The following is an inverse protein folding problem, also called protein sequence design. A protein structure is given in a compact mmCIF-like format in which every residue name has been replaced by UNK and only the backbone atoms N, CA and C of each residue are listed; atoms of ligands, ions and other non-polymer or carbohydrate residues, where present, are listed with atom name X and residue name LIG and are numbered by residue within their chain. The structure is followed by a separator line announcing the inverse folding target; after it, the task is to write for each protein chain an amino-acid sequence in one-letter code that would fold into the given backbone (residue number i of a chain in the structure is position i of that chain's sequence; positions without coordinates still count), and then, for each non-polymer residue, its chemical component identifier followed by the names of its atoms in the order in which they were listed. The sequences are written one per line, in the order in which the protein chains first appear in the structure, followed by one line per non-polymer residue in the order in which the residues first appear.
data_IF_588663862085
#
_entry.id   IF_588663862085
#
_cell.length_a   1.000
_cell.length_b   1.000
_cell.length_c   1.000
_cell.angle_alpha   90.00
_cell.angle_beta   90.00
_cell.angle_gamma   90.00
#
_symmetry.space_group_name_H-M   'P 1'
#
loop_
_entity.id
_entity.type
_entity.pdbx_description
1 polymer ?
2 non-polymer ?
3 water ?
#
# COMPACT_ATOMS: atom_id res chain seq x y z
N UNK A 1 38.10 3.43 -5.64
CA UNK A 1 38.46 4.25 -4.44
C UNK A 1 37.78 3.75 -3.16
N UNK A 2 38.59 3.40 -2.17
CA UNK A 2 38.06 2.92 -0.90
C UNK A 2 37.14 3.97 -0.28
N UNK A 3 36.15 3.54 0.50
CA UNK A 3 35.22 4.46 1.14
C UNK A 3 34.72 3.90 2.47
N UNK A 4 35.27 4.42 3.57
CA UNK A 4 34.89 3.98 4.91
C UNK A 4 33.39 4.12 5.16
N UNK A 5 32.86 3.21 6.00
CA UNK A 5 31.43 3.20 6.33
C UNK A 5 30.93 4.51 6.96
N UNK A 6 31.79 5.18 7.70
CA UNK A 6 31.42 6.44 8.34
C UNK A 6 31.31 7.56 7.30
N UNK A 7 32.12 7.47 6.25
CA UNK A 7 32.08 8.46 5.20
C UNK A 7 30.84 8.23 4.36
N UNK A 8 30.54 6.95 4.11
CA UNK A 8 29.37 6.55 3.34
C UNK A 8 28.09 7.01 4.05
N UNK A 9 28.10 6.88 5.37
CA UNK A 9 26.98 7.29 6.17
C UNK A 9 26.80 8.81 6.08
N UNK A 10 27.91 9.54 5.95
CA UNK A 10 27.88 10.99 5.85
C UNK A 10 27.32 11.40 4.50
N UNK A 11 27.78 10.69 3.47
CA UNK A 11 27.39 10.94 2.09
C UNK A 11 25.89 10.77 1.88
N UNK A 12 25.32 9.73 2.49
CA UNK A 12 23.88 9.49 2.36
C UNK A 12 23.07 10.54 3.10
N UNK A 13 23.66 11.13 4.14
CA UNK A 13 22.99 12.17 4.92
C UNK A 13 22.70 13.35 4.01
N UNK A 14 23.70 13.72 3.23
CA UNK A 14 23.58 14.85 2.32
C UNK A 14 22.58 14.53 1.23
N UNK A 15 22.65 13.31 0.71
CA UNK A 15 21.72 12.94 -0.34
C UNK A 15 20.28 13.05 0.18
N UNK A 16 20.04 12.51 1.37
CA UNK A 16 18.70 12.56 1.97
C UNK A 16 18.17 13.99 2.09
N UNK A 17 18.94 14.92 2.65
CA UNK A 17 18.43 16.29 2.79
C UNK A 17 18.23 16.95 1.43
N UNK A 18 19.01 16.55 0.44
CA UNK A 18 18.86 17.14 -0.89
C UNK A 18 17.63 16.58 -1.58
N UNK A 19 17.45 15.27 -1.46
CA UNK A 19 16.28 14.63 -2.05
C UNK A 19 15.04 15.31 -1.50
N UNK A 20 14.98 15.46 -0.18
CA UNK A 20 13.86 16.11 0.48
C UNK A 20 13.53 17.49 -0.10
N UNK A 21 14.53 18.35 -0.16
CA UNK A 21 14.34 19.69 -0.68
C UNK A 21 13.91 19.65 -2.13
N UNK A 22 14.48 18.72 -2.88
CA UNK A 22 14.15 18.56 -4.29
C UNK A 22 12.70 18.14 -4.44
N UNK A 23 12.25 17.24 -3.57
CA UNK A 23 10.90 16.73 -3.61
C UNK A 23 9.87 17.80 -3.25
N UNK A 24 10.17 18.57 -2.20
CA UNK A 24 9.27 19.62 -1.76
C UNK A 24 9.03 20.66 -2.86
N UNK A 25 10.06 20.91 -3.68
CA UNK A 25 9.94 21.88 -4.74
C UNK A 25 9.25 21.35 -5.98
N UNK A 26 9.34 20.04 -6.21
CA UNK A 26 8.73 19.39 -7.37
C UNK A 26 7.27 19.04 -7.19
N UNK A 27 6.89 18.64 -5.99
CA UNK A 27 5.50 18.27 -5.71
C UNK A 27 4.47 19.25 -6.27
N UNK A 28 4.69 20.56 -6.09
CA UNK A 28 3.73 21.55 -6.61
C UNK A 28 3.49 21.48 -8.13
N UNK A 29 4.31 20.69 -8.83
CA UNK A 29 4.23 20.55 -10.29
C UNK A 29 3.25 19.49 -10.80
N UNK A 30 2.76 18.63 -9.93
CA UNK A 30 1.82 17.57 -10.31
C UNK A 30 0.40 18.15 -10.37
N UNK A 31 -0.19 18.13 -11.55
CA UNK A 31 -1.53 18.68 -11.77
C UNK A 31 -2.69 17.96 -11.07
N UNK A 32 -2.59 16.65 -10.93
CA UNK A 32 -3.65 15.91 -10.28
C UNK A 32 -3.41 14.41 -10.32
N UNK A 33 -3.96 13.70 -9.34
CA UNK A 33 -3.83 12.25 -9.24
C UNK A 33 -5.18 11.60 -8.93
N UNK A 34 -5.49 10.52 -9.65
CA UNK A 34 -6.73 9.78 -9.45
C UNK A 34 -6.36 8.52 -8.65
N UNK A 35 -7.01 8.34 -7.49
CA UNK A 35 -6.76 7.18 -6.64
C UNK A 35 -7.97 6.28 -6.83
N UNK A 36 -7.71 5.07 -7.32
CA UNK A 36 -8.82 4.19 -7.65
C UNK A 36 -9.10 2.86 -6.97
N UNK A 37 -10.41 2.72 -6.77
CA UNK A 37 -11.17 1.61 -6.21
C UNK A 37 -11.38 1.48 -4.71
N UNK A 38 -10.37 1.12 -3.92
CA UNK A 38 -10.64 0.90 -2.49
C UNK A 38 -10.48 1.98 -1.43
N UNK A 39 -11.63 2.34 -0.87
CA UNK A 39 -11.72 3.35 0.18
C UNK A 39 -12.73 2.87 1.23
N UNK A 40 -12.38 3.02 2.50
CA UNK A 40 -13.31 2.61 3.55
C UNK A 40 -12.99 3.23 4.89
N UNK A 41 -13.54 2.65 5.95
CA UNK A 41 -13.31 3.13 7.31
C UNK A 41 -12.47 2.11 8.08
N UNK A 42 -11.53 2.61 8.87
CA UNK A 42 -10.66 1.78 9.68
C UNK A 42 -11.00 2.09 11.13
N UNK A 43 -11.60 1.13 11.81
CA UNK A 43 -11.97 1.28 13.22
C UNK A 43 -10.89 0.56 14.01
N UNK A 44 -10.05 1.33 14.71
CA UNK A 44 -8.96 0.73 15.48
C UNK A 44 -9.27 0.54 16.96
N UNK A 45 -8.99 -0.66 17.46
CA UNK A 45 -9.21 -1.03 18.84
C UNK A 45 -7.91 -1.51 19.45
N UNK A 46 -7.38 -0.79 20.43
CA UNK A 46 -6.15 -1.19 21.09
C UNK A 46 -6.48 -2.25 22.15
N UNK A 47 -6.21 -3.51 21.79
CA UNK A 47 -6.47 -4.68 22.63
C UNK A 47 -6.07 -4.58 24.10
N UNK A 48 -6.97 -5.01 24.98
CA UNK A 48 -6.75 -5.01 26.42
C UNK A 48 -6.89 -6.42 26.97
N UNK A 49 -5.80 -6.95 27.54
CA UNK A 49 -5.78 -8.30 28.09
C UNK A 49 -7.04 -8.69 28.85
N UNK A 50 -7.34 -7.94 29.92
CA UNK A 50 -8.52 -8.25 30.72
C UNK A 50 -9.79 -8.36 29.88
N UNK A 51 -9.97 -7.40 28.98
CA UNK A 51 -11.13 -7.39 28.10
C UNK A 51 -11.16 -8.64 27.22
N UNK A 52 -10.06 -8.91 26.52
CA UNK A 52 -10.00 -10.08 25.65
C UNK A 52 -10.19 -11.34 26.47
N UNK A 53 -9.60 -11.34 27.67
CA UNK A 53 -9.71 -12.47 28.57
C UNK A 53 -11.18 -12.65 28.87
N UNK A 54 -11.77 -11.66 29.54
CA UNK A 54 -13.19 -11.70 29.89
C UNK A 54 -14.03 -12.11 28.69
N UNK A 55 -13.66 -11.60 27.51
CA UNK A 55 -14.39 -11.89 26.29
C UNK A 55 -14.27 -13.31 25.77
N UNK A 56 -13.07 -13.87 25.83
CA UNK A 56 -12.88 -15.24 25.35
C UNK A 56 -13.57 -16.24 26.27
N UNK A 57 -13.37 -16.09 27.58
CA UNK A 57 -14.01 -16.99 28.54
C UNK A 57 -15.51 -17.03 28.29
N UNK A 58 -16.09 -15.85 28.10
CA UNK A 58 -17.53 -15.75 27.85
C UNK A 58 -18.01 -16.78 26.85
N UNK A 59 -17.62 -16.63 25.58
CA UNK A 59 -18.03 -17.59 24.55
C UNK A 59 -17.61 -18.97 25.00
N UNK A 60 -16.43 -19.03 25.61
CA UNK A 60 -15.89 -20.30 26.07
C UNK A 60 -14.58 -20.51 25.35
N UNK A 61 -13.48 -20.24 26.05
CA UNK A 61 -12.15 -20.40 25.47
C UNK A 61 -11.89 -21.81 24.99
N UNK A 62 -12.96 -22.59 24.85
CA UNK A 62 -12.88 -23.95 24.36
C UNK A 62 -12.76 -23.89 22.84
N UNK A 63 -13.89 -23.66 22.19
CA UNK A 63 -13.92 -23.55 20.74
C UNK A 63 -12.87 -22.52 20.31
N UNK A 64 -12.84 -21.40 21.02
CA UNK A 64 -11.91 -20.33 20.71
C UNK A 64 -10.48 -20.80 20.49
N UNK A 65 -9.98 -21.65 21.39
CA UNK A 65 -8.61 -22.15 21.28
C UNK A 65 -8.46 -23.20 20.18
N UNK A 66 -9.57 -23.79 19.79
CA UNK A 66 -9.57 -24.79 18.72
C UNK A 66 -9.37 -24.04 17.40
N UNK A 67 -9.79 -22.78 17.40
CA UNK A 67 -9.68 -21.93 16.22
C UNK A 67 -8.23 -21.55 15.99
N UNK A 68 -7.46 -21.44 17.07
CA UNK A 68 -6.05 -21.08 16.93
C UNK A 68 -5.30 -22.07 16.04
N UNK A 69 -5.56 -23.37 16.26
CA UNK A 69 -4.88 -24.40 15.48
C UNK A 69 -5.55 -24.70 14.14
N UNK A 70 -6.87 -24.67 14.10
CA UNK A 70 -7.60 -24.93 12.86
C UNK A 70 -8.36 -23.69 12.41
N UNK A 71 -7.63 -22.65 11.97
CA UNK A 71 -8.25 -21.40 11.52
C UNK A 71 -9.16 -21.57 10.32
N UNK A 72 -10.37 -20.98 10.37
CA UNK A 72 -11.34 -21.07 9.28
C UNK A 72 -11.08 -20.07 8.15
N UNK A 73 -11.86 -20.17 7.09
CA UNK A 73 -11.74 -19.28 5.95
C UNK A 73 -12.15 -17.85 6.37
N UNK A 74 -13.45 -17.65 6.54
CA UNK A 74 -13.99 -16.36 6.95
C UNK A 74 -14.46 -16.44 8.40
N UNK A 75 -14.91 -15.31 8.95
CA UNK A 75 -15.41 -15.28 10.31
C UNK A 75 -16.93 -15.40 10.27
N UNK A 76 -17.44 -16.56 10.65
CA UNK A 76 -18.88 -16.82 10.65
C UNK A 76 -19.40 -17.01 12.07
N UNK A 77 -18.50 -16.87 13.04
CA UNK A 77 -18.87 -17.03 14.43
C UNK A 77 -18.05 -16.08 15.29
N UNK A 78 -18.51 -15.87 16.53
CA UNK A 78 -17.80 -15.00 17.45
C UNK A 78 -16.58 -15.74 17.99
N UNK A 79 -16.60 -17.07 17.86
CA UNK A 79 -15.49 -17.90 18.29
C UNK A 79 -14.38 -17.72 17.28
N UNK A 80 -14.78 -17.75 16.00
CA UNK A 80 -13.85 -17.60 14.90
C UNK A 80 -13.18 -16.23 14.91
N UNK A 81 -13.88 -15.22 15.43
CA UNK A 81 -13.30 -13.89 15.48
C UNK A 81 -12.24 -13.78 16.57
N UNK A 82 -12.56 -14.29 17.76
CA UNK A 82 -11.65 -14.24 18.89
C UNK A 82 -10.51 -15.24 18.71
N UNK A 83 -10.82 -16.41 18.17
CA UNK A 83 -9.80 -17.40 17.92
C UNK A 83 -8.81 -16.81 16.92
N UNK A 84 -9.32 -16.01 16.00
CA UNK A 84 -8.48 -15.39 15.00
C UNK A 84 -7.60 -14.29 15.56
N UNK A 85 -8.12 -13.50 16.49
CA UNK A 85 -7.32 -12.42 17.06
C UNK A 85 -6.16 -13.04 17.84
N UNK A 86 -6.47 -14.03 18.66
CA UNK A 86 -5.46 -14.70 19.46
C UNK A 86 -4.37 -15.32 18.60
N UNK A 87 -4.77 -16.07 17.57
CA UNK A 87 -3.83 -16.72 16.66
C UNK A 87 -2.87 -15.68 16.09
N UNK A 88 -3.41 -14.51 15.74
CA UNK A 88 -2.61 -13.44 15.18
C UNK A 88 -1.66 -12.94 16.26
N UNK A 89 -2.05 -13.11 17.51
CA UNK A 89 -1.24 -12.71 18.65
C UNK A 89 -0.12 -13.73 18.80
N UNK A 90 -0.49 -15.00 18.60
CA UNK A 90 0.45 -16.11 18.67
C UNK A 90 1.53 -15.92 17.62
N UNK A 91 1.25 -16.38 16.40
CA UNK A 91 2.21 -16.26 15.31
C UNK A 91 2.74 -14.84 15.20
N UNK A 92 2.08 -13.91 15.89
CA UNK A 92 2.49 -12.52 15.84
C UNK A 92 2.50 -11.98 14.42
N UNK A 93 1.75 -12.62 13.53
CA UNK A 93 1.69 -12.19 12.14
C UNK A 93 0.37 -11.51 11.82
N UNK A 94 0.41 -10.58 10.88
CA UNK A 94 -0.77 -9.82 10.48
C UNK A 94 -1.76 -10.68 9.72
N UNK A 95 -3.01 -10.68 10.15
CA UNK A 95 -4.05 -11.46 9.48
C UNK A 95 -5.27 -10.60 9.15
N UNK A 96 -6.16 -11.16 8.35
CA UNK A 96 -7.37 -10.44 7.95
C UNK A 96 -8.38 -11.42 7.40
N UNK A 97 -9.49 -11.59 8.12
CA UNK A 97 -10.53 -12.50 7.71
C UNK A 97 -11.78 -11.70 7.41
N UNK A 98 -12.64 -12.22 6.53
CA UNK A 98 -13.87 -11.54 6.16
C UNK A 98 -15.05 -12.01 6.98
N UNK A 99 -15.65 -11.08 7.72
CA UNK A 99 -16.80 -11.41 8.56
C UNK A 99 -18.02 -11.64 7.68
N UNK A 100 -18.55 -12.86 7.72
CA UNK A 100 -19.70 -13.22 6.91
C UNK A 100 -21.01 -13.11 7.68
N UNK A 101 -20.95 -13.26 9.00
CA UNK A 101 -22.16 -13.21 9.82
C UNK A 101 -22.56 -11.80 10.28
N UNK A 102 -23.82 -11.46 10.06
CA UNK A 102 -24.33 -10.15 10.46
C UNK A 102 -24.36 -10.12 11.97
N UNK A 103 -24.41 -11.31 12.55
CA UNK A 103 -24.44 -11.48 13.99
C UNK A 103 -23.11 -11.05 14.60
N UNK A 104 -22.02 -11.49 13.97
CA UNK A 104 -20.69 -11.13 14.44
C UNK A 104 -20.50 -9.62 14.18
N UNK A 105 -21.07 -9.14 13.08
CA UNK A 105 -20.97 -7.72 12.71
C UNK A 105 -21.54 -6.84 13.83
N UNK A 106 -22.61 -7.29 14.47
CA UNK A 106 -23.22 -6.53 15.56
C UNK A 106 -22.30 -6.63 16.77
N UNK A 107 -21.63 -7.77 16.89
CA UNK A 107 -20.70 -7.96 17.99
C UNK A 107 -19.61 -6.91 17.87
N UNK A 108 -18.96 -6.86 16.72
CA UNK A 108 -17.88 -5.91 16.44
C UNK A 108 -18.19 -4.46 16.82
N UNK A 109 -19.35 -3.96 16.39
CA UNK A 109 -19.73 -2.60 16.69
C UNK A 109 -19.90 -2.39 18.19
N UNK A 110 -20.58 -3.32 18.84
CA UNK A 110 -20.79 -3.22 20.29
C UNK A 110 -19.44 -3.19 20.99
N UNK A 111 -18.53 -4.04 20.54
CA UNK A 111 -17.19 -4.06 21.13
C UNK A 111 -16.59 -2.67 20.96
N UNK A 112 -16.90 -2.02 19.84
CA UNK A 112 -16.41 -0.67 19.60
C UNK A 112 -14.98 -0.48 19.12
N UNK A 113 -14.59 0.78 18.99
CA UNK A 113 -13.27 1.15 18.53
C UNK A 113 -12.67 2.31 19.33
N UNK A 114 -11.35 2.40 19.34
CA UNK A 114 -10.67 3.46 20.07
C UNK A 114 -10.56 4.72 19.22
N UNK A 115 -10.43 4.53 17.91
CA UNK A 115 -10.36 5.67 17.01
C UNK A 115 -10.73 5.23 15.60
N UNK A 116 -11.02 6.21 14.75
CA UNK A 116 -11.41 5.94 13.37
C UNK A 116 -10.50 6.69 12.41
N UNK A 117 -10.21 6.08 11.28
CA UNK A 117 -9.39 6.72 10.26
C UNK A 117 -9.80 6.19 8.89
N UNK A 118 -9.46 6.92 7.83
CA UNK A 118 -9.82 6.44 6.50
C UNK A 118 -9.15 5.07 6.34
N UNK A 119 -9.72 4.26 5.47
CA UNK A 119 -9.18 2.95 5.19
C UNK A 119 -9.04 2.85 3.69
N UNK A 120 -8.68 1.66 3.21
CA UNK A 120 -8.51 1.44 1.79
C UNK A 120 -7.21 2.06 1.33
N UNK A 121 -6.53 1.41 0.39
CA UNK A 121 -5.26 1.91 -0.13
C UNK A 121 -5.49 3.24 -0.80
N UNK A 122 -6.64 3.38 -1.48
CA UNK A 122 -6.98 4.61 -2.18
C UNK A 122 -7.28 5.71 -1.16
N UNK A 123 -8.02 5.36 -0.11
CA UNK A 123 -8.37 6.31 0.93
C UNK A 123 -7.16 6.88 1.66
N UNK A 124 -6.30 6.00 2.16
CA UNK A 124 -5.11 6.41 2.88
C UNK A 124 -4.26 7.30 1.97
N UNK A 125 -4.13 6.92 0.70
CA UNK A 125 -3.34 7.69 -0.26
C UNK A 125 -3.95 9.05 -0.55
N UNK A 126 -5.28 9.14 -0.46
CA UNK A 126 -5.95 10.40 -0.70
C UNK A 126 -5.58 11.42 0.39
N UNK A 127 -5.68 11.00 1.65
CA UNK A 127 -5.34 11.92 2.74
C UNK A 127 -3.88 12.33 2.71
N UNK A 128 -3.00 11.42 2.30
CA UNK A 128 -1.58 11.75 2.21
C UNK A 128 -1.29 12.68 1.04
N UNK A 129 -1.60 12.24 -0.17
CA UNK A 129 -1.35 13.05 -1.36
C UNK A 129 -2.10 14.39 -1.34
N UNK A 130 -3.39 14.33 -1.00
CA UNK A 130 -4.20 15.53 -0.96
C UNK A 130 -4.04 16.40 0.27
N UNK A 131 -4.20 15.80 1.44
CA UNK A 131 -4.08 16.57 2.67
C UNK A 131 -2.66 17.00 3.00
N UNK A 132 -1.72 16.05 2.95
CA UNK A 132 -0.33 16.34 3.26
C UNK A 132 0.43 16.98 2.12
N UNK A 133 0.50 16.32 0.97
CA UNK A 133 1.23 16.91 -0.15
C UNK A 133 0.47 18.00 -0.88
N UNK A 134 -0.83 18.09 -0.62
CA UNK A 134 -1.69 19.11 -1.22
C UNK A 134 -1.83 18.99 -2.72
N UNK A 135 -1.68 17.79 -3.24
CA UNK A 135 -1.83 17.58 -4.68
C UNK A 135 -3.31 17.37 -4.95
N UNK A 136 -3.89 18.15 -5.86
CA UNK A 136 -5.31 17.98 -6.17
C UNK A 136 -5.57 16.51 -6.46
N UNK A 137 -6.35 15.86 -5.60
CA UNK A 137 -6.63 14.44 -5.73
C UNK A 137 -8.10 14.09 -6.01
N UNK A 138 -8.33 13.14 -6.90
CA UNK A 138 -9.67 12.65 -7.20
C UNK A 138 -9.64 11.19 -6.76
N UNK A 139 -10.58 10.81 -5.89
CA UNK A 139 -10.61 9.46 -5.34
C UNK A 139 -11.94 8.70 -5.47
N UNK A 140 -11.84 7.37 -5.56
CA UNK A 140 -13.02 6.53 -5.68
C UNK A 140 -13.48 6.14 -4.29
N UNK A 141 -14.74 6.45 -3.98
CA UNK A 141 -15.35 6.15 -2.68
C UNK A 141 -16.68 5.43 -2.95
N UNK A 142 -16.70 4.09 -2.92
CA UNK A 142 -17.90 3.29 -3.16
C UNK A 142 -19.16 3.62 -2.35
N UNK A 143 -19.01 3.80 -1.04
CA UNK A 143 -20.13 4.16 -0.19
C UNK A 143 -19.66 5.35 0.61
N UNK A 144 -20.43 6.44 0.59
CA UNK A 144 -20.04 7.67 1.27
C UNK A 144 -20.97 8.20 2.38
N UNK A 145 -21.13 7.44 3.46
CA UNK A 145 -22.00 7.98 4.50
C UNK A 145 -21.23 9.13 5.18
N UNK A 146 -21.88 9.87 6.08
CA UNK A 146 -21.23 10.98 6.77
C UNK A 146 -20.00 10.53 7.57
N UNK A 147 -20.08 9.33 8.16
CA UNK A 147 -18.97 8.79 8.94
C UNK A 147 -17.74 8.61 8.04
N UNK A 148 -17.97 8.24 6.79
CA UNK A 148 -16.89 8.05 5.83
C UNK A 148 -16.31 9.35 5.33
N UNK A 149 -17.22 10.23 4.91
CA UNK A 149 -16.84 11.51 4.36
C UNK A 149 -16.06 12.39 5.30
N UNK A 150 -16.33 12.29 6.60
CA UNK A 150 -15.61 13.13 7.53
C UNK A 150 -14.24 12.61 7.89
N UNK A 151 -13.88 11.42 7.42
CA UNK A 151 -12.55 10.88 7.71
C UNK A 151 -11.54 11.52 6.77
N UNK A 152 -12.03 12.17 5.73
CA UNK A 152 -11.15 12.84 4.79
C UNK A 152 -10.66 14.13 5.40
N UNK A 153 -9.36 14.33 5.27
CA UNK A 153 -8.68 15.51 5.79
C UNK A 153 -8.98 16.69 4.89
N UNK A 154 -8.98 17.88 5.44
CA UNK A 154 -9.25 19.04 4.63
C UNK A 154 -8.09 19.27 3.67
N UNK A 155 -8.41 19.54 2.41
CA UNK A 155 -7.39 19.76 1.41
C UNK A 155 -8.02 19.59 0.04
N UNK A 156 -7.23 19.68 -1.04
CA UNK A 156 -7.76 19.52 -2.40
C UNK A 156 -8.12 18.07 -2.76
N UNK A 157 -9.03 17.47 -1.99
CA UNK A 157 -9.46 16.10 -2.21
C UNK A 157 -10.87 16.14 -2.81
N UNK A 158 -11.04 15.54 -3.97
CA UNK A 158 -12.34 15.57 -4.61
C UNK A 158 -12.92 14.24 -4.97
N UNK A 159 -14.23 14.24 -5.11
CA UNK A 159 -15.00 13.07 -5.46
C UNK A 159 -15.89 13.51 -6.64
N UNK A 160 -16.02 12.68 -7.68
CA UNK A 160 -16.86 13.09 -8.80
C UNK A 160 -18.34 12.81 -8.59
N UNK A 161 -19.16 13.82 -8.86
CA UNK A 161 -20.60 13.71 -8.72
C UNK A 161 -21.29 14.12 -10.00
N UNK A 162 -22.24 13.31 -10.45
CA UNK A 162 -22.98 13.60 -11.67
C UNK A 162 -24.04 14.66 -11.39
N UNK A 163 -23.73 15.92 -11.68
CA UNK A 163 -24.68 16.99 -11.44
C UNK A 163 -25.51 17.26 -12.69
N UNK A 164 -26.59 16.52 -12.87
CA UNK A 164 -27.42 16.73 -14.04
C UNK A 164 -26.73 16.70 -15.39
N UNK A 165 -26.23 15.53 -15.78
CA UNK A 165 -25.57 15.38 -17.07
C UNK A 165 -24.40 16.33 -17.13
N UNK A 166 -23.88 16.61 -15.95
CA UNK A 166 -22.73 17.49 -15.78
C UNK A 166 -21.92 16.81 -14.68
N UNK A 167 -20.67 16.47 -14.98
CA UNK A 167 -19.82 15.82 -14.00
C UNK A 167 -19.05 16.88 -13.22
N UNK A 168 -19.33 16.98 -11.93
CA UNK A 168 -18.66 17.96 -11.08
C UNK A 168 -17.75 17.27 -10.08
N UNK A 169 -16.73 17.99 -9.63
CA UNK A 169 -15.81 17.46 -8.64
C UNK A 169 -16.03 18.22 -7.35
N UNK A 170 -16.45 17.52 -6.31
CA UNK A 170 -16.70 18.14 -5.02
C UNK A 170 -16.02 17.38 -3.90
N UNK A 171 -15.80 18.04 -2.77
CA UNK A 171 -15.18 17.39 -1.63
C UNK A 171 -16.13 16.35 -1.05
N UNK A 172 -15.57 15.26 -0.49
CA UNK A 172 -16.40 14.21 0.09
C UNK A 172 -17.54 14.69 0.98
N UNK A 173 -17.26 15.58 1.92
CA UNK A 173 -18.26 16.11 2.84
C UNK A 173 -19.44 16.76 2.10
N UNK A 174 -19.21 17.14 0.85
CA UNK A 174 -20.24 17.78 0.05
C UNK A 174 -20.91 16.76 -0.85
N UNK A 175 -20.59 15.49 -0.64
CA UNK A 175 -21.14 14.42 -1.46
C UNK A 175 -21.66 13.28 -0.59
N UNK A 176 -22.08 13.61 0.63
CA UNK A 176 -22.60 12.61 1.55
C UNK A 176 -23.93 12.07 1.02
N UNK A 177 -24.23 10.82 1.37
CA UNK A 177 -25.45 10.19 0.91
C UNK A 177 -25.77 9.10 1.90
N UNK A 178 -27.00 8.60 1.86
CA UNK A 178 -27.42 7.55 2.79
C UNK A 178 -26.92 6.19 2.33
N UNK A 179 -25.64 5.93 2.55
CA UNK A 179 -25.03 4.68 2.13
C UNK A 179 -24.44 3.90 3.28
N UNK A 180 -23.91 2.72 2.98
CA UNK A 180 -23.35 1.84 3.99
C UNK A 180 -21.99 2.25 4.54
N UNK A 181 -21.77 1.92 5.80
CA UNK A 181 -20.49 2.19 6.44
C UNK A 181 -19.67 0.94 6.13
N UNK A 182 -18.54 1.12 5.46
CA UNK A 182 -17.68 0.00 5.12
C UNK A 182 -16.53 0.01 6.12
N UNK A 183 -16.70 -0.75 7.20
CA UNK A 183 -15.72 -0.80 8.28
C UNK A 183 -14.80 -1.99 8.35
N UNK A 184 -13.53 -1.70 8.58
CA UNK A 184 -12.52 -2.74 8.76
C UNK A 184 -12.07 -2.52 10.20
N UNK A 185 -12.38 -3.49 11.07
CA UNK A 185 -12.00 -3.38 12.47
C UNK A 185 -10.59 -3.89 12.66
N UNK A 186 -9.68 -2.99 13.02
CA UNK A 186 -8.29 -3.32 13.21
C UNK A 186 -7.92 -3.44 14.69
N UNK A 187 -7.53 -4.64 15.08
CA UNK A 187 -7.12 -4.92 16.47
C UNK A 187 -5.60 -5.07 16.58
N UNK A 188 -4.98 -4.16 17.33
CA UNK A 188 -3.54 -4.20 17.50
C UNK A 188 -3.05 -4.51 18.91
N UNK A 189 -1.92 -5.22 18.99
CA UNK A 189 -1.30 -5.60 20.26
C UNK A 189 0.18 -5.24 20.20
N UNK A 190 0.76 -4.84 21.35
CA UNK A 190 2.18 -4.47 21.44
C UNK A 190 3.13 -5.63 21.25
N UNK A 191 4.42 -5.32 21.16
CA UNK A 191 5.47 -6.33 20.99
C UNK A 191 5.36 -7.42 22.06
N UNK A 192 4.70 -7.08 23.16
CA UNK A 192 4.51 -8.03 24.23
C UNK A 192 3.11 -7.88 24.78
N UNK A 193 2.21 -8.75 24.34
CA UNK A 193 0.83 -8.70 24.80
C UNK A 193 0.51 -9.95 25.63
N UNK A 194 -0.30 -9.79 26.67
CA UNK A 194 -0.61 -10.93 27.53
C UNK A 194 -2.05 -11.42 27.59
N UNK A 195 -2.31 -12.60 27.03
CA UNK A 195 -3.65 -13.16 27.02
C UNK A 195 -3.61 -14.69 27.27
N UNK A 196 -4.38 -15.16 28.25
CA UNK A 196 -4.44 -16.56 28.64
C UNK A 196 -3.16 -17.36 28.91
N UNK A 197 -2.27 -17.44 27.94
CA UNK A 197 -1.07 -18.27 28.11
C UNK A 197 -0.14 -17.81 27.01
N UNK A 198 -0.80 -17.42 25.93
CA UNK A 198 -0.18 -16.95 24.70
C UNK A 198 0.40 -15.55 24.84
N UNK A 199 1.60 -15.40 24.30
CA UNK A 199 2.31 -14.14 24.34
C UNK A 199 2.60 -13.74 22.90
N UNK A 200 2.63 -12.43 22.65
CA UNK A 200 2.93 -11.92 21.32
C UNK A 200 4.41 -11.59 21.23
N UNK A 201 5.09 -12.16 20.22
CA UNK A 201 6.52 -11.94 19.99
C UNK A 201 6.79 -10.65 19.24
N UNK A 202 5.74 -10.08 18.67
CA UNK A 202 5.88 -8.84 17.92
C UNK A 202 4.58 -8.05 17.92
N UNK A 203 4.69 -6.73 17.72
CA UNK A 203 3.54 -5.86 17.68
C UNK A 203 2.90 -5.95 16.30
N UNK A 204 1.77 -6.63 16.20
CA UNK A 204 1.07 -6.78 14.93
C UNK A 204 -0.40 -6.39 15.03
N UNK A 205 -1.25 -7.01 14.20
CA UNK A 205 -2.67 -6.69 14.18
C UNK A 205 -3.56 -7.69 13.42
N UNK A 206 -4.82 -7.80 13.84
CA UNK A 206 -5.78 -8.66 13.16
C UNK A 206 -6.90 -7.77 12.61
N UNK A 207 -7.29 -8.01 11.37
CA UNK A 207 -8.32 -7.20 10.74
C UNK A 207 -9.59 -8.00 10.49
N UNK A 208 -10.71 -7.52 11.03
CA UNK A 208 -11.99 -8.16 10.82
C UNK A 208 -12.68 -7.29 9.75
N UNK A 209 -12.74 -7.81 8.54
CA UNK A 209 -13.31 -7.10 7.41
C UNK A 209 -14.80 -7.35 7.23
N UNK A 210 -15.60 -6.30 7.41
CA UNK A 210 -17.06 -6.35 7.26
C UNK A 210 -17.45 -5.44 6.09
N UNK A 211 -16.61 -5.44 5.07
CA UNK A 211 -16.77 -4.62 3.87
C UNK A 211 -17.22 -5.47 2.69
N UNK A 212 -18.47 -5.30 2.30
CA UNK A 212 -19.09 -6.03 1.19
C UNK A 212 -18.87 -5.40 -0.18
N UNK A 213 -18.52 -4.11 -0.22
CA UNK A 213 -18.34 -3.42 -1.50
C UNK A 213 -16.94 -3.56 -2.07
N UNK A 214 -15.94 -3.26 -1.26
CA UNK A 214 -14.58 -3.36 -1.74
C UNK A 214 -14.18 -4.82 -1.98
N UNK A 215 -14.95 -5.74 -1.40
CA UNK A 215 -14.68 -7.16 -1.58
C UNK A 215 -14.88 -7.57 -3.05
N UNK A 216 -15.80 -6.88 -3.72
CA UNK A 216 -16.11 -7.19 -5.11
C UNK A 216 -15.73 -6.05 -6.02
N UNK A 217 -15.05 -5.04 -5.48
CA UNK A 217 -14.65 -3.90 -6.28
C UNK A 217 -15.82 -3.27 -7.07
N UNK A 218 -16.91 -2.96 -6.38
CA UNK A 218 -18.05 -2.31 -7.02
C UNK A 218 -17.66 -0.87 -7.37
N UNK A 219 -17.99 -0.43 -8.58
CA UNK A 219 -17.64 0.90 -9.03
C UNK A 219 -18.79 1.89 -9.03
N UNK A 220 -18.52 3.12 -8.60
CA UNK A 220 -19.55 4.15 -8.58
C UNK A 220 -19.97 4.43 -10.01
N UNK A 221 -21.17 5.00 -10.18
CA UNK A 221 -21.70 5.30 -11.51
C UNK A 221 -20.79 6.20 -12.31
N UNK A 222 -20.21 7.20 -11.65
CA UNK A 222 -19.33 8.15 -12.29
C UNK A 222 -18.07 7.50 -12.85
N UNK A 223 -17.57 6.46 -12.19
CA UNK A 223 -16.39 5.79 -12.66
C UNK A 223 -16.69 4.82 -13.79
N UNK A 224 -17.92 4.34 -13.85
CA UNK A 224 -18.29 3.40 -14.91
C UNK A 224 -18.77 4.20 -16.14
N UNK A 225 -19.19 5.44 -15.92
CA UNK A 225 -19.71 6.25 -17.02
C UNK A 225 -18.95 7.53 -17.38
N UNK A 226 -18.49 8.27 -16.40
CA UNK A 226 -17.77 9.50 -16.72
C UNK A 226 -16.27 9.40 -16.59
N UNK A 227 -15.73 8.19 -16.65
CA UNK A 227 -14.30 8.01 -16.48
C UNK A 227 -13.42 8.88 -17.36
N UNK A 228 -13.80 9.04 -18.62
CA UNK A 228 -13.03 9.87 -19.56
C UNK A 228 -13.05 11.32 -19.12
N UNK A 229 -14.16 11.74 -18.51
CA UNK A 229 -14.29 13.10 -18.03
C UNK A 229 -13.34 13.30 -16.85
N UNK A 230 -13.34 12.36 -15.92
CA UNK A 230 -12.46 12.39 -14.74
C UNK A 230 -11.00 12.45 -15.19
N UNK A 231 -10.61 11.44 -15.97
CA UNK A 231 -9.25 11.31 -16.48
C UNK A 231 -8.72 12.63 -17.02
N UNK A 232 -9.59 13.39 -17.67
CA UNK A 232 -9.18 14.66 -18.24
C UNK A 232 -8.59 15.59 -17.18
N UNK A 233 -8.91 15.33 -15.92
CA UNK A 233 -8.46 16.17 -14.83
C UNK A 233 -7.13 15.78 -14.20
N UNK A 234 -6.55 14.65 -14.59
CA UNK A 234 -5.31 14.24 -13.94
C UNK A 234 -4.06 13.98 -14.78
N UNK A 235 -2.92 13.93 -14.11
CA UNK A 235 -1.64 13.68 -14.77
C UNK A 235 -1.18 12.29 -14.45
N UNK A 236 -1.52 11.82 -13.24
CA UNK A 236 -1.12 10.48 -12.80
C UNK A 236 -2.30 9.69 -12.26
N UNK A 237 -2.08 8.40 -12.03
CA UNK A 237 -3.13 7.53 -11.48
C UNK A 237 -2.50 6.35 -10.74
N UNK A 238 -3.07 6.02 -9.59
CA UNK A 238 -2.60 4.91 -8.79
C UNK A 238 -3.76 3.96 -8.55
N UNK A 239 -3.66 2.74 -9.10
CA UNK A 239 -4.69 1.73 -9.02
C UNK A 239 -4.38 0.67 -7.95
N UNK A 240 -5.41 0.27 -7.20
CA UNK A 240 -5.25 -0.76 -6.17
C UNK A 240 -6.59 -1.42 -5.77
N UNK A 241 -6.51 -2.39 -4.86
CA UNK A 241 -7.69 -3.06 -4.38
C UNK A 241 -8.13 -4.30 -5.15
N UNK A 242 -7.43 -4.64 -6.22
CA UNK A 242 -7.77 -5.80 -7.06
C UNK A 242 -7.32 -7.15 -6.50
N UNK A 243 -6.41 -7.12 -5.53
CA UNK A 243 -5.90 -8.35 -4.95
C UNK A 243 -6.98 -9.16 -4.27
N UNK A 244 -8.17 -8.60 -4.18
CA UNK A 244 -9.28 -9.28 -3.52
C UNK A 244 -10.08 -10.18 -4.43
N UNK A 245 -9.96 -9.95 -5.74
CA UNK A 245 -10.73 -10.72 -6.71
C UNK A 245 -10.57 -12.23 -6.66
N UNK A 246 -11.69 -12.92 -6.73
CA UNK A 246 -11.71 -14.37 -6.73
C UNK A 246 -12.04 -14.79 -8.15
N UNK A 247 -11.68 -16.02 -8.51
CA UNK A 247 -11.95 -16.53 -9.83
C UNK A 247 -13.45 -16.71 -10.02
N UNK A 248 -14.09 -17.27 -9.00
CA UNK A 248 -15.53 -17.54 -9.04
C UNK A 248 -16.25 -17.07 -7.78
N UNK A 249 -17.48 -16.60 -7.98
CA UNK A 249 -18.35 -16.15 -6.88
C UNK A 249 -19.61 -17.02 -6.89
N UNK A 250 -20.23 -17.21 -5.72
CA UNK A 250 -21.44 -18.04 -5.66
C UNK A 250 -22.59 -17.64 -6.58
N UNK A 251 -22.69 -16.34 -6.88
CA UNK A 251 -23.76 -15.86 -7.75
C UNK A 251 -23.42 -16.03 -9.23
N UNK A 252 -22.51 -16.93 -9.52
CA UNK A 252 -22.15 -17.19 -10.90
C UNK A 252 -21.33 -16.11 -11.58
N UNK A 253 -20.85 -15.13 -10.85
CA UNK A 253 -20.05 -14.09 -11.48
C UNK A 253 -18.57 -14.45 -11.35
N UNK A 254 -17.70 -13.75 -12.08
CA UNK A 254 -16.26 -14.02 -12.02
C UNK A 254 -15.38 -12.78 -12.00
N UNK A 255 -14.09 -12.99 -11.78
CA UNK A 255 -13.14 -11.88 -11.75
C UNK A 255 -13.13 -11.11 -13.08
N UNK A 256 -13.34 -11.82 -14.17
CA UNK A 256 -13.34 -11.21 -15.50
C UNK A 256 -14.29 -10.02 -15.61
N UNK A 257 -15.43 -10.13 -14.92
CA UNK A 257 -16.42 -9.07 -14.95
C UNK A 257 -15.76 -7.76 -14.56
N UNK A 258 -14.96 -7.79 -13.49
CA UNK A 258 -14.27 -6.61 -12.99
C UNK A 258 -13.09 -6.19 -13.86
N UNK A 259 -12.16 -7.11 -14.07
CA UNK A 259 -10.97 -6.80 -14.85
C UNK A 259 -11.30 -6.21 -16.23
N UNK A 260 -12.42 -6.65 -16.80
CA UNK A 260 -12.83 -6.13 -18.10
C UNK A 260 -13.08 -4.62 -17.97
N UNK A 261 -13.70 -4.22 -16.86
CA UNK A 261 -14.00 -2.83 -16.60
C UNK A 261 -12.71 -2.05 -16.34
N UNK A 262 -11.80 -2.68 -15.62
CA UNK A 262 -10.52 -2.08 -15.25
C UNK A 262 -9.62 -1.88 -16.47
N UNK A 263 -9.60 -2.86 -17.36
CA UNK A 263 -8.79 -2.80 -18.57
C UNK A 263 -9.22 -1.65 -19.48
N UNK A 264 -10.50 -1.32 -19.48
CA UNK A 264 -10.99 -0.25 -20.32
C UNK A 264 -10.67 1.11 -19.71
N UNK A 265 -10.37 1.11 -18.40
CA UNK A 265 -10.02 2.35 -17.72
C UNK A 265 -8.57 2.62 -18.07
N UNK A 266 -7.76 1.57 -18.08
CA UNK A 266 -6.34 1.71 -18.41
C UNK A 266 -6.17 2.22 -19.84
N UNK A 267 -7.06 1.79 -20.73
CA UNK A 267 -7.00 2.21 -22.12
C UNK A 267 -7.32 3.70 -22.27
N UNK A 268 -8.22 4.20 -21.43
CA UNK A 268 -8.58 5.61 -21.46
C UNK A 268 -7.45 6.43 -20.86
N UNK A 269 -6.85 5.89 -19.80
CA UNK A 269 -5.74 6.57 -19.15
C UNK A 269 -4.61 6.66 -20.16
N UNK A 270 -4.36 5.57 -20.85
CA UNK A 270 -3.31 5.54 -21.86
C UNK A 270 -3.63 6.54 -22.95
N UNK A 271 -4.87 6.50 -23.42
CA UNK A 271 -5.29 7.41 -24.48
C UNK A 271 -5.02 8.87 -24.14
N UNK A 272 -4.97 9.19 -22.85
CA UNK A 272 -4.72 10.55 -22.45
C UNK A 272 -3.32 10.71 -21.91
N UNK A 273 -2.51 9.66 -22.09
CA UNK A 273 -1.12 9.67 -21.61
C UNK A 273 -1.02 9.92 -20.11
N UNK A 274 -1.91 9.33 -19.33
CA UNK A 274 -1.85 9.49 -17.89
C UNK A 274 -0.87 8.42 -17.41
N UNK A 275 0.07 8.79 -16.56
CA UNK A 275 1.04 7.85 -16.03
C UNK A 275 0.35 7.13 -14.89
N UNK A 276 0.36 5.80 -14.93
CA UNK A 276 -0.32 5.01 -13.91
C UNK A 276 0.57 4.02 -13.19
N UNK A 277 0.37 3.92 -11.88
CA UNK A 277 1.12 3.01 -11.04
C UNK A 277 0.16 1.94 -10.53
N UNK A 278 0.60 0.68 -10.55
CA UNK A 278 -0.22 -0.40 -10.04
C UNK A 278 0.42 -0.94 -8.77
N UNK A 279 -0.36 -1.01 -7.70
CA UNK A 279 0.12 -1.56 -6.44
C UNK A 279 -0.19 -3.05 -6.49
N UNK A 280 0.79 -3.85 -6.90
CA UNK A 280 0.56 -5.28 -7.01
C UNK A 280 0.54 -6.03 -5.68
N UNK A 281 -0.48 -5.78 -4.87
CA UNK A 281 -0.61 -6.44 -3.58
C UNK A 281 -0.71 -7.94 -3.80
N UNK A 282 -0.30 -8.71 -2.80
CA UNK A 282 -0.35 -10.16 -2.92
C UNK A 282 -1.74 -10.69 -3.30
N UNK A 283 -1.80 -11.44 -4.40
CA UNK A 283 -3.05 -12.00 -4.90
C UNK A 283 -3.07 -13.52 -4.79
N UNK A 284 -3.68 -14.01 -3.72
CA UNK A 284 -3.79 -15.43 -3.42
C UNK A 284 -4.27 -16.31 -4.58
N UNK A 285 -5.24 -15.83 -5.34
CA UNK A 285 -5.75 -16.62 -6.47
C UNK A 285 -4.74 -16.61 -7.62
N UNK A 286 -4.38 -17.80 -8.10
CA UNK A 286 -3.42 -17.88 -9.19
C UNK A 286 -3.98 -17.37 -10.51
N UNK A 287 -5.17 -17.82 -10.90
CA UNK A 287 -5.78 -17.38 -12.16
C UNK A 287 -5.93 -15.87 -12.18
N UNK A 288 -6.38 -15.31 -11.06
CA UNK A 288 -6.51 -13.87 -10.98
C UNK A 288 -5.10 -13.25 -11.06
N UNK A 289 -4.15 -13.85 -10.35
CA UNK A 289 -2.78 -13.34 -10.36
C UNK A 289 -2.19 -13.32 -11.76
N UNK A 290 -2.49 -14.35 -12.54
CA UNK A 290 -1.98 -14.43 -13.90
C UNK A 290 -2.61 -13.33 -14.76
N UNK A 291 -3.90 -13.09 -14.52
CA UNK A 291 -4.64 -12.07 -15.26
C UNK A 291 -4.05 -10.69 -14.98
N UNK A 292 -3.78 -10.41 -13.71
CA UNK A 292 -3.23 -9.13 -13.33
C UNK A 292 -1.86 -8.92 -13.97
N UNK A 293 -1.06 -9.97 -14.06
CA UNK A 293 0.28 -9.87 -14.67
C UNK A 293 0.18 -9.54 -16.14
N UNK A 294 -0.88 -9.99 -16.80
CA UNK A 294 -1.06 -9.72 -18.24
C UNK A 294 -1.57 -8.31 -18.45
N UNK A 295 -2.02 -7.68 -17.37
CA UNK A 295 -2.52 -6.33 -17.42
C UNK A 295 -1.35 -5.35 -17.28
N UNK A 296 -0.28 -5.82 -16.64
CA UNK A 296 0.90 -5.02 -16.37
C UNK A 296 1.43 -4.22 -17.54
N UNK A 297 1.49 -4.82 -18.74
CA UNK A 297 1.99 -4.06 -19.89
C UNK A 297 1.28 -2.74 -20.11
N UNK A 298 0.07 -2.61 -19.61
CA UNK A 298 -0.70 -1.38 -19.77
C UNK A 298 -0.42 -0.31 -18.72
N UNK A 299 0.41 -0.65 -17.74
CA UNK A 299 0.76 0.28 -16.66
C UNK A 299 2.15 0.87 -16.91
N UNK A 300 2.37 2.08 -16.41
CA UNK A 300 3.68 2.73 -16.55
C UNK A 300 4.59 2.26 -15.43
N UNK A 301 4.02 2.11 -14.23
CA UNK A 301 4.79 1.71 -13.07
C UNK A 301 4.14 0.61 -12.23
N UNK A 302 4.97 -0.08 -11.44
CA UNK A 302 4.53 -1.14 -10.55
C UNK A 302 5.25 -1.02 -9.22
N UNK A 303 4.59 -1.44 -8.16
CA UNK A 303 5.19 -1.40 -6.83
C UNK A 303 4.96 -2.75 -6.23
N UNK A 304 5.95 -3.31 -5.56
CA UNK A 304 5.77 -4.61 -4.93
C UNK A 304 6.86 -4.86 -3.92
N UNK A 305 6.62 -5.84 -3.05
CA UNK A 305 7.59 -6.21 -2.04
C UNK A 305 8.13 -7.59 -2.40
N UNK A 306 8.86 -8.20 -1.46
CA UNK A 306 9.47 -9.51 -1.70
C UNK A 306 8.47 -10.61 -2.01
N UNK A 307 7.52 -10.83 -1.09
CA UNK A 307 6.52 -11.86 -1.27
C UNK A 307 5.79 -11.73 -2.60
N UNK A 308 5.46 -10.50 -2.95
CA UNK A 308 4.75 -10.24 -4.21
C UNK A 308 5.61 -10.53 -5.44
N UNK A 309 6.84 -10.01 -5.44
CA UNK A 309 7.74 -10.22 -6.57
C UNK A 309 7.89 -11.73 -6.76
N UNK A 310 8.16 -12.44 -5.67
CA UNK A 310 8.32 -13.89 -5.74
C UNK A 310 7.06 -14.56 -6.32
N UNK A 311 5.89 -14.16 -5.84
CA UNK A 311 4.63 -14.73 -6.29
C UNK A 311 4.46 -14.58 -7.80
N UNK A 312 4.97 -13.49 -8.36
CA UNK A 312 4.89 -13.26 -9.79
C UNK A 312 5.84 -14.22 -10.49
N UNK A 313 7.03 -14.39 -9.90
CA UNK A 313 8.04 -15.28 -10.46
C UNK A 313 7.53 -16.70 -10.53
N UNK A 314 6.78 -17.12 -9.53
CA UNK A 314 6.23 -18.47 -9.53
C UNK A 314 5.34 -18.65 -10.77
N UNK A 315 4.32 -17.83 -10.91
CA UNK A 315 3.42 -17.95 -12.06
C UNK A 315 4.14 -17.70 -13.39
N UNK A 316 5.10 -16.78 -13.40
CA UNK A 316 5.85 -16.51 -14.62
C UNK A 316 6.67 -17.75 -14.92
N UNK A 317 6.66 -18.71 -14.00
CA UNK A 317 7.41 -19.95 -14.19
C UNK A 317 8.82 -20.00 -13.60
N UNK A 318 9.39 -18.86 -13.25
CA UNK A 318 10.74 -18.79 -12.68
C UNK A 318 10.68 -19.17 -11.20
N UNK A 319 10.45 -20.44 -10.93
CA UNK A 319 10.33 -20.96 -9.57
C UNK A 319 11.62 -20.98 -8.74
N UNK A 320 12.77 -21.03 -9.41
CA UNK A 320 14.05 -21.03 -8.70
C UNK A 320 14.37 -19.63 -8.21
N UNK A 321 14.04 -18.65 -9.04
CA UNK A 321 14.25 -17.24 -8.74
C UNK A 321 13.39 -16.79 -7.57
N UNK A 322 12.11 -17.20 -7.60
CA UNK A 322 11.15 -16.83 -6.56
C UNK A 322 11.63 -17.26 -5.19
N UNK A 323 12.22 -18.45 -5.14
CA UNK A 323 12.75 -19.01 -3.90
C UNK A 323 13.86 -18.16 -3.31
N UNK A 324 14.79 -17.71 -4.17
CA UNK A 324 15.88 -16.88 -3.70
C UNK A 324 15.38 -15.48 -3.35
N UNK A 325 14.39 -15.02 -4.11
CA UNK A 325 13.82 -13.69 -3.86
C UNK A 325 13.17 -13.70 -2.47
N UNK A 326 12.48 -14.78 -2.16
CA UNK A 326 11.86 -14.93 -0.85
C UNK A 326 12.98 -15.06 0.19
N UNK A 327 14.12 -15.58 -0.26
CA UNK A 327 15.28 -15.76 0.59
C UNK A 327 15.89 -14.39 0.88
N UNK A 328 15.44 -13.39 0.13
CA UNK A 328 15.95 -12.04 0.34
C UNK A 328 17.29 -11.76 -0.29
N UNK A 329 17.72 -12.58 -1.23
CA UNK A 329 19.00 -12.34 -1.90
C UNK A 329 18.83 -11.16 -2.84
N UNK A 330 19.52 -10.06 -2.55
CA UNK A 330 19.41 -8.85 -3.33
C UNK A 330 19.83 -8.89 -4.79
N UNK A 331 20.71 -9.82 -5.15
CA UNK A 331 21.14 -9.93 -6.54
C UNK A 331 20.13 -10.79 -7.29
N UNK A 332 19.30 -11.49 -6.53
CA UNK A 332 18.25 -12.32 -7.09
C UNK A 332 17.05 -11.42 -7.35
N UNK A 333 16.81 -10.49 -6.42
CA UNK A 333 15.73 -9.55 -6.54
C UNK A 333 15.93 -8.79 -7.85
N UNK A 334 17.14 -8.27 -8.04
CA UNK A 334 17.46 -7.52 -9.26
C UNK A 334 17.20 -8.36 -10.51
N UNK A 335 17.53 -9.64 -10.42
CA UNK A 335 17.30 -10.58 -11.52
C UNK A 335 15.82 -10.66 -11.83
N UNK A 336 15.03 -10.86 -10.79
CA UNK A 336 13.58 -10.98 -10.94
C UNK A 336 12.98 -9.70 -11.52
N UNK A 337 13.52 -8.57 -11.10
CA UNK A 337 13.05 -7.28 -11.58
C UNK A 337 13.30 -7.13 -13.08
N UNK A 338 14.47 -7.59 -13.53
CA UNK A 338 14.84 -7.50 -14.94
C UNK A 338 14.03 -8.47 -15.78
N UNK A 339 13.75 -9.63 -15.19
CA UNK A 339 12.97 -10.66 -15.86
C UNK A 339 11.57 -10.08 -16.12
N UNK A 340 10.98 -9.52 -15.05
CA UNK A 340 9.65 -8.91 -15.12
C UNK A 340 9.58 -7.79 -16.16
N UNK A 341 10.62 -6.98 -16.25
CA UNK A 341 10.61 -5.92 -17.23
C UNK A 341 10.75 -6.51 -18.63
N UNK A 342 11.51 -7.59 -18.76
CA UNK A 342 11.65 -8.24 -20.06
C UNK A 342 10.29 -8.78 -20.46
N UNK A 343 9.67 -9.48 -19.51
CA UNK A 343 8.35 -10.08 -19.71
C UNK A 343 7.23 -9.11 -20.08
N UNK A 344 7.17 -7.98 -19.40
CA UNK A 344 6.08 -7.03 -19.60
C UNK A 344 6.35 -5.75 -20.38
N UNK A 345 7.60 -5.33 -20.43
CA UNK A 345 7.91 -4.11 -21.14
C UNK A 345 7.50 -2.88 -20.33
N UNK A 346 7.20 -3.09 -19.05
CA UNK A 346 6.80 -2.01 -18.16
C UNK A 346 7.96 -1.02 -17.98
N UNK A 347 7.59 0.26 -17.93
CA UNK A 347 8.52 1.38 -17.82
C UNK A 347 9.25 1.55 -16.49
N UNK A 348 8.62 1.11 -15.40
CA UNK A 348 9.23 1.27 -14.09
C UNK A 348 8.76 0.25 -13.07
N UNK A 349 9.68 -0.22 -12.23
CA UNK A 349 9.36 -1.17 -11.19
C UNK A 349 9.99 -0.65 -9.90
N UNK A 350 9.17 -0.43 -8.87
CA UNK A 350 9.70 0.05 -7.61
C UNK A 350 9.54 -1.09 -6.61
N UNK A 351 10.67 -1.63 -6.17
CA UNK A 351 10.67 -2.73 -5.21
C UNK A 351 11.03 -2.18 -3.84
N UNK A 352 10.26 -2.53 -2.82
CA UNK A 352 10.56 -2.06 -1.46
C UNK A 352 10.58 -3.24 -0.51
N UNK A 353 11.50 -3.19 0.44
CA UNK A 353 11.58 -4.24 1.44
C UNK A 353 12.14 -3.58 2.68
N UNK A 354 12.42 -4.35 3.71
CA UNK A 354 12.96 -3.77 4.94
C UNK A 354 14.46 -3.54 4.78
N UNK A 355 14.88 -2.28 4.86
CA UNK A 355 16.28 -1.97 4.73
C UNK A 355 16.69 -1.25 3.45
N UNK A 356 15.93 -1.42 2.37
CA UNK A 356 16.29 -0.76 1.13
C UNK A 356 15.19 -0.84 0.05
N UNK A 357 15.26 0.08 -0.90
CA UNK A 357 14.33 0.09 -2.02
C UNK A 357 15.18 -0.01 -3.28
N UNK A 358 14.56 -0.53 -4.33
CA UNK A 358 15.21 -0.65 -5.63
C UNK A 358 14.19 -0.17 -6.67
N UNK A 359 14.67 0.46 -7.73
CA UNK A 359 13.79 0.92 -8.78
C UNK A 359 14.47 0.67 -10.12
N UNK A 360 13.83 -0.13 -10.95
CA UNK A 360 14.37 -0.42 -12.27
C UNK A 360 13.55 0.44 -13.22
N UNK A 361 14.20 1.30 -13.99
CA UNK A 361 13.47 2.14 -14.91
C UNK A 361 14.10 2.09 -16.29
N UNK A 362 13.31 2.36 -17.32
CA UNK A 362 13.84 2.37 -18.67
C UNK A 362 14.52 3.72 -18.90
N UNK A 363 14.01 4.76 -18.27
CA UNK A 363 14.60 6.09 -18.41
C UNK A 363 15.68 6.26 -17.36
N UNK A 364 16.51 7.28 -17.51
CA UNK A 364 17.58 7.51 -16.55
C UNK A 364 17.46 8.87 -15.87
N UNK A 365 18.22 9.04 -14.79
CA UNK A 365 18.17 10.30 -14.07
C UNK A 365 18.19 10.13 -12.56
N UNK A 366 18.65 11.18 -11.88
CA UNK A 366 18.75 11.18 -10.44
C UNK A 366 17.41 11.25 -9.74
N UNK A 367 16.40 11.77 -10.44
CA UNK A 367 15.06 11.90 -9.88
C UNK A 367 14.52 10.59 -9.32
N UNK A 368 14.89 9.48 -9.93
CA UNK A 368 14.42 8.19 -9.44
C UNK A 368 15.00 7.90 -8.06
N UNK A 369 16.26 8.30 -7.85
CA UNK A 369 16.90 8.07 -6.56
C UNK A 369 16.35 8.99 -5.47
N UNK A 370 16.26 10.27 -5.77
CA UNK A 370 15.75 11.24 -4.81
C UNK A 370 14.31 10.92 -4.42
N UNK A 371 13.54 10.42 -5.38
CA UNK A 371 12.15 10.04 -5.13
C UNK A 371 12.11 8.89 -4.14
N UNK A 372 12.99 7.92 -4.34
CA UNK A 372 13.04 6.79 -3.42
C UNK A 372 13.48 7.30 -2.05
N UNK A 373 14.38 8.30 -2.03
CA UNK A 373 14.85 8.86 -0.76
C UNK A 373 13.75 9.65 -0.06
N UNK A 374 12.92 10.35 -0.84
CA UNK A 374 11.84 11.12 -0.24
C UNK A 374 10.82 10.14 0.35
N UNK A 375 10.53 9.07 -0.40
CA UNK A 375 9.59 8.04 0.03
C UNK A 375 10.05 7.34 1.32
N UNK A 376 11.36 7.16 1.46
CA UNK A 376 11.91 6.53 2.64
C UNK A 376 11.72 7.44 3.87
N UNK A 377 11.87 8.74 3.66
CA UNK A 377 11.70 9.70 4.74
C UNK A 377 10.22 9.74 5.15
N UNK A 378 9.33 9.72 4.14
CA UNK A 378 7.90 9.75 4.37
C UNK A 378 7.46 8.52 5.14
N UNK A 379 8.03 7.36 4.82
CA UNK A 379 7.67 6.11 5.50
C UNK A 379 8.13 6.16 6.94
N UNK A 380 9.30 6.75 7.18
CA UNK A 380 9.84 6.85 8.54
C UNK A 380 8.99 7.80 9.37
N UNK A 381 8.69 8.96 8.79
CA UNK A 381 7.87 9.96 9.45
C UNK A 381 6.55 9.30 9.86
N UNK A 382 5.91 8.64 8.90
CA UNK A 382 4.63 7.97 9.14
C UNK A 382 4.73 6.95 10.29
N UNK A 383 5.73 6.07 10.23
CA UNK A 383 5.92 5.07 11.28
C UNK A 383 6.21 5.76 12.62
N UNK A 384 6.91 6.89 12.58
CA UNK A 384 7.24 7.65 13.79
C UNK A 384 5.99 8.21 14.45
N UNK A 385 5.33 9.14 13.76
CA UNK A 385 4.15 9.81 14.28
C UNK A 385 2.88 8.98 14.24
N UNK A 386 2.84 7.99 13.36
CA UNK A 386 1.66 7.17 13.25
C UNK A 386 0.65 7.86 12.35
N UNK A 387 0.63 9.18 12.40
CA UNK A 387 -0.30 9.97 11.60
C UNK A 387 0.34 11.27 11.12
N UNK A 388 0.43 11.44 9.81
CA UNK A 388 1.01 12.65 9.23
C UNK A 388 -0.04 13.71 9.00
N UNK A 389 0.37 14.97 8.98
CA UNK A 389 -0.59 16.04 8.78
C UNK A 389 -0.01 17.17 7.98
N UNK A 390 1.28 17.44 8.16
CA UNK A 390 1.92 18.52 7.41
C UNK A 390 3.20 17.98 6.81
N UNK A 391 3.57 18.51 5.65
CA UNK A 391 4.78 18.05 4.97
C UNK A 391 6.06 18.31 5.74
N UNK A 392 5.96 19.10 6.80
CA UNK A 392 7.12 19.40 7.62
C UNK A 392 7.51 18.23 8.51
N UNK A 393 6.50 17.58 9.09
CA UNK A 393 6.76 16.44 9.97
C UNK A 393 7.79 15.50 9.35
N UNK A 394 7.76 15.41 8.02
CA UNK A 394 8.66 14.54 7.28
C UNK A 394 10.14 14.95 7.44
N UNK A 395 10.35 16.22 7.78
CA UNK A 395 11.69 16.75 7.99
C UNK A 395 12.29 16.09 9.22
N UNK A 396 11.42 15.73 10.18
CA UNK A 396 11.87 15.10 11.42
C UNK A 396 12.52 13.75 11.19
N UNK A 397 12.09 13.07 10.14
CA UNK A 397 12.61 11.75 9.80
C UNK A 397 14.10 11.74 9.46
N UNK A 398 14.63 12.91 9.14
CA UNK A 398 16.03 13.03 8.80
C UNK A 398 16.91 12.64 9.99
N UNK A 399 16.34 12.72 11.19
CA UNK A 399 17.08 12.38 12.38
C UNK A 399 17.11 10.89 12.61
N UNK A 400 16.33 10.14 11.83
CA UNK A 400 16.32 8.69 11.98
C UNK A 400 17.55 8.11 11.28
N UNK A 401 18.36 7.32 12.01
CA UNK A 401 19.57 6.73 11.42
C UNK A 401 19.31 5.81 10.23
N UNK A 402 20.10 5.97 9.18
CA UNK A 402 19.95 5.14 7.99
C UNK A 402 20.42 3.72 8.26
N UNK A 403 19.71 2.77 7.66
CA UNK A 403 20.02 1.36 7.80
C UNK A 403 21.48 1.13 7.40
N UNK A 404 22.35 0.95 8.38
CA UNK A 404 23.77 0.75 8.14
C UNK A 404 24.11 -0.47 7.30
N UNK A 405 23.38 -1.57 7.46
CA UNK A 405 23.68 -2.76 6.68
C UNK A 405 23.41 -2.57 5.20
N UNK A 406 22.40 -1.76 4.88
CA UNK A 406 22.08 -1.48 3.48
C UNK A 406 23.22 -0.67 2.88
N UNK A 407 23.90 0.11 3.72
CA UNK A 407 25.02 0.91 3.25
C UNK A 407 26.16 -0.01 2.89
N UNK A 408 26.43 -0.98 3.76
CA UNK A 408 27.50 -1.94 3.52
C UNK A 408 27.17 -2.73 2.24
N UNK A 409 25.88 -2.97 2.01
CA UNK A 409 25.41 -3.72 0.84
C UNK A 409 25.67 -2.99 -0.47
N UNK A 410 25.74 -1.67 -0.43
CA UNK A 410 26.01 -0.94 -1.65
C UNK A 410 27.37 -1.29 -2.22
N UNK A 411 28.33 -1.53 -1.35
CA UNK A 411 29.68 -1.86 -1.77
C UNK A 411 29.69 -3.03 -2.76
N UNK A 412 28.80 -4.00 -2.56
CA UNK A 412 28.73 -5.16 -3.44
C UNK A 412 28.06 -4.81 -4.77
N UNK A 413 27.13 -3.86 -4.75
CA UNK A 413 26.47 -3.46 -5.99
C UNK A 413 27.56 -2.77 -6.78
N UNK A 414 28.38 -2.01 -6.07
CA UNK A 414 29.48 -1.25 -6.65
C UNK A 414 30.48 -2.09 -7.41
N UNK A 415 30.84 -3.25 -6.88
CA UNK A 415 31.80 -4.10 -7.54
C UNK A 415 31.12 -4.92 -8.65
N UNK A 416 29.80 -5.05 -8.56
CA UNK A 416 29.06 -5.83 -9.55
C UNK A 416 28.55 -5.04 -10.75
N UNK A 417 28.01 -3.85 -10.50
CA UNK A 417 27.48 -3.03 -11.57
C UNK A 417 28.26 -1.75 -11.79
N UNK A 418 27.77 -0.95 -12.72
CA UNK A 418 28.40 0.31 -13.08
C UNK A 418 27.74 1.51 -12.40
N UNK A 419 28.03 1.72 -11.12
CA UNK A 419 27.44 2.86 -10.41
C UNK A 419 28.06 4.12 -10.97
N UNK A 420 27.26 5.04 -11.52
CA UNK A 420 27.84 6.27 -12.03
C UNK A 420 27.74 7.36 -10.99
N UNK A 421 26.91 7.08 -9.98
CA UNK A 421 26.67 7.97 -8.85
C UNK A 421 26.12 7.06 -7.76
N UNK A 422 26.11 7.54 -6.53
CA UNK A 422 25.62 6.75 -5.41
C UNK A 422 24.19 6.32 -5.60
N UNK A 423 23.96 5.01 -5.50
CA UNK A 423 22.62 4.47 -5.66
C UNK A 423 22.13 4.52 -7.09
N UNK A 424 23.03 4.83 -8.01
CA UNK A 424 22.68 4.92 -9.43
C UNK A 424 23.59 4.06 -10.30
N UNK A 425 22.97 3.09 -10.97
CA UNK A 425 23.65 2.15 -11.85
C UNK A 425 23.19 2.23 -13.32
N UNK A 426 24.16 2.39 -14.22
CA UNK A 426 23.88 2.45 -15.65
C UNK A 426 23.87 1.04 -16.20
N UNK A 427 22.82 0.72 -16.93
CA UNK A 427 22.67 -0.59 -17.56
C UNK A 427 22.50 -0.27 -19.05
N UNK A 428 22.67 -1.26 -19.91
CA UNK A 428 22.56 -1.04 -21.34
C UNK A 428 21.33 -0.26 -21.79
N UNK A 429 20.16 -0.76 -21.43
CA UNK A 429 18.91 -0.13 -21.83
C UNK A 429 17.99 0.23 -20.67
N UNK A 430 18.57 0.44 -19.50
CA UNK A 430 17.79 0.81 -18.33
C UNK A 430 18.70 1.25 -17.19
N UNK A 431 18.11 1.85 -16.18
CA UNK A 431 18.87 2.30 -15.04
C UNK A 431 18.38 1.59 -13.78
N UNK A 432 19.28 1.43 -12.80
CA UNK A 432 18.91 0.82 -11.53
C UNK A 432 19.27 1.82 -10.45
N UNK A 433 18.35 2.07 -9.53
CA UNK A 433 18.63 2.99 -8.44
C UNK A 433 18.43 2.22 -7.14
N UNK A 434 19.36 2.43 -6.21
CA UNK A 434 19.34 1.75 -4.91
C UNK A 434 19.35 2.82 -3.84
N UNK A 435 18.64 2.58 -2.74
CA UNK A 435 18.58 3.55 -1.67
C UNK A 435 18.51 2.85 -0.31
N UNK A 436 19.46 3.16 0.61
CA UNK A 436 19.41 2.53 1.94
C UNK A 436 18.35 3.31 2.71
N UNK A 437 17.40 2.59 3.33
CA UNK A 437 16.31 3.26 4.04
C UNK A 437 16.46 3.53 5.54
N UNK A 438 15.41 4.12 6.10
CA UNK A 438 15.35 4.49 7.51
C UNK A 438 14.30 3.70 8.30
N UNK A 439 14.76 2.70 9.02
CA UNK A 439 13.91 1.84 9.84
C UNK A 439 13.64 2.50 11.18
N UNK A 440 12.37 2.54 11.55
CA UNK A 440 11.97 3.12 12.82
C UNK A 440 11.69 1.99 13.81
N UNK A 441 12.48 1.95 14.89
CA UNK A 441 12.33 0.93 15.93
C UNK A 441 11.08 1.22 16.74
N UNK A 442 10.19 0.24 16.80
CA UNK A 442 8.95 0.40 17.53
C UNK A 442 8.18 1.60 16.99
N UNK A 443 7.51 1.42 15.84
CA UNK A 443 6.73 2.45 15.18
C UNK A 443 5.32 2.62 15.75
N UNK A 444 4.70 3.76 15.46
CA UNK A 444 3.36 4.06 15.94
C UNK A 444 2.30 3.34 15.11
N UNK A 445 1.90 3.95 14.00
CA UNK A 445 0.87 3.38 13.12
C UNK A 445 1.25 2.06 12.46
N UNK A 446 1.98 2.14 11.35
CA UNK A 446 2.40 0.95 10.60
C UNK A 446 1.23 0.36 9.77
N UNK A 447 0.13 1.11 9.69
CA UNK A 447 -1.03 0.65 8.94
C UNK A 447 -0.94 0.91 7.44
N UNK A 448 -0.56 2.11 7.04
CA UNK A 448 -0.45 2.37 5.61
C UNK A 448 0.93 2.78 5.15
N UNK A 449 1.97 2.08 5.62
CA UNK A 449 3.33 2.43 5.27
C UNK A 449 3.65 2.10 3.81
N UNK A 450 3.31 0.87 3.39
CA UNK A 450 3.57 0.47 2.03
C UNK A 450 2.94 1.38 0.99
N UNK A 451 1.76 1.91 1.29
CA UNK A 451 1.06 2.80 0.38
C UNK A 451 1.82 4.12 0.35
N UNK A 452 2.27 4.53 1.53
CA UNK A 452 3.02 5.76 1.68
C UNK A 452 4.28 5.73 0.84
N UNK A 453 4.97 4.58 0.88
CA UNK A 453 6.21 4.36 0.17
C UNK A 453 6.08 4.46 -1.33
N UNK A 454 5.13 3.71 -1.88
CA UNK A 454 4.88 3.66 -3.31
C UNK A 454 4.33 4.93 -3.92
N UNK A 455 3.31 5.51 -3.31
CA UNK A 455 2.71 6.74 -3.84
C UNK A 455 3.64 7.96 -3.77
N UNK A 456 4.40 8.07 -2.69
CA UNK A 456 5.31 9.20 -2.47
C UNK A 456 6.47 9.24 -3.49
N UNK A 457 6.99 8.07 -3.82
CA UNK A 457 8.10 7.97 -4.77
C UNK A 457 7.59 8.17 -6.19
N UNK A 458 6.48 7.51 -6.49
CA UNK A 458 5.87 7.61 -7.81
C UNK A 458 5.49 9.04 -8.13
N UNK A 459 4.75 9.67 -7.24
CA UNK A 459 4.31 11.03 -7.45
C UNK A 459 5.47 12.05 -7.51
N UNK A 460 6.32 12.06 -6.48
CA UNK A 460 7.44 13.00 -6.45
C UNK A 460 8.43 12.80 -7.59
N UNK A 461 8.68 11.57 -7.97
CA UNK A 461 9.62 11.34 -9.08
C UNK A 461 9.07 12.03 -10.30
N UNK A 462 7.77 11.87 -10.55
CA UNK A 462 7.14 12.48 -11.70
C UNK A 462 7.22 14.00 -11.69
N UNK A 463 7.00 14.61 -10.53
CA UNK A 463 7.07 16.05 -10.44
C UNK A 463 8.48 16.53 -10.73
N UNK A 464 9.47 15.77 -10.24
CA UNK A 464 10.87 16.10 -10.44
C UNK A 464 11.30 15.94 -11.91
N UNK A 465 10.79 14.90 -12.57
CA UNK A 465 11.11 14.64 -13.97
C UNK A 465 10.34 15.63 -14.81
N UNK A 466 9.13 15.97 -14.38
CA UNK A 466 8.34 16.94 -15.11
C UNK A 466 9.28 18.14 -15.13
N UNK A 467 10.22 18.09 -14.20
CA UNK A 467 11.26 19.10 -14.00
C UNK A 467 10.72 20.23 -13.13
#
# INVERSE_FOLDING_TARGET
MKESLKDRIRLWKRLYVNAFENALNAIPNVKGVLLAYNTNIDAIKYLDADDLEKRVTEKGKEKVFEIIENPPEKISSIEELLGGILRSIKLGKAMEWFVESEEVRRYLREWGWDELRIGGQAGIMANLLGGVYRIPTIVHVPQNPKLQAELFVDGPIYVPVFEGNKLKLVHPKDAIAEEEELIHYIYEFPRGFQVFDVQAPRENRFIANADDYNARVYMRREFREGFEEITRNVELAIISGLQVLKEYYPDGTTYKDVLDRVESHLNILNRYNVKSHFEFAYTANRRVREALVELLPKFTSVGLNEVELASIMEIIGDEELAKEVLEGHIFSVIDAMNVLMDETGIERIHFHTYGYYLALTQYRGEEVRDALLFASLAAAAKAMKGNLERIEQIRDALSVPTNERAIVLEEELEKEFTEFENGLIDMVDRQLAFVPTKIVASPKSTVGIGDTISSSAFVSEFGMRKR
#
